data_IF_885808641294
#
_entry.id   IF_885808641294
#
_cell.length_a   1.000
_cell.length_b   1.000
_cell.length_c   1.000
_cell.angle_alpha   90.00
_cell.angle_beta   90.00
_cell.angle_gamma   90.00
#
_symmetry.space_group_name_H-M   'P 1'
#
loop_
_entity.id
_entity.type
_entity.pdbx_description
1 polymer ?
#
# COMPACT_ATOMS: atom_id res chain seq x y z
N UNK A 1 25.10 -12.06 2.83
CA UNK A 1 24.79 -11.56 4.10
C UNK A 1 23.27 -11.02 3.50
N UNK A 2 21.70 -11.01 4.16
CA UNK A 2 21.17 -10.42 4.30
C UNK A 2 21.48 -9.13 5.16
N UNK A 3 20.97 -7.91 4.10
CA UNK A 3 21.06 -7.02 5.18
C UNK A 3 20.21 -6.49 6.07
N UNK A 4 20.40 -6.08 7.34
CA UNK A 4 19.39 -6.18 8.16
C UNK A 4 18.78 -5.19 7.88
N UNK A 5 16.91 -5.53 8.55
CA UNK A 5 16.51 -4.36 8.21
C UNK A 5 16.18 -3.25 8.57
N UNK A 6 16.18 -2.26 8.00
CA UNK A 6 15.99 -0.94 8.49
C UNK A 6 15.02 -0.32 9.33
N UNK A 7 15.44 0.70 10.02
CA UNK A 7 14.77 0.61 11.03
C UNK A 7 12.94 1.41 10.90
N UNK A 8 12.21 1.40 11.57
CA UNK A 8 10.63 1.77 11.01
C UNK A 8 10.49 2.86 10.53
N UNK A 9 12.20 3.78 11.27
CA UNK A 9 11.92 5.66 10.89
C UNK A 9 12.98 5.75 9.89
N UNK A 10 13.22 4.81 9.26
CA UNK A 10 14.13 4.73 7.69
C UNK A 10 12.65 4.70 6.78
N UNK A 11 11.60 4.26 7.03
CA UNK A 11 10.57 3.67 5.90
C UNK A 11 10.26 5.10 5.33
N UNK A 12 10.33 5.29 3.88
CA UNK A 12 9.28 6.80 3.88
C UNK A 12 8.79 6.52 2.57
N UNK A 13 8.20 5.29 1.59
CA UNK A 13 6.84 5.43 1.42
C UNK A 13 5.96 3.89 1.74
N UNK A 14 4.92 4.27 2.02
CA UNK A 14 3.87 3.77 2.35
C UNK A 14 2.98 2.82 1.09
N UNK A 15 2.72 1.47 1.14
CA UNK A 15 2.35 0.63 0.13
C UNK A 15 0.90 -0.04 1.04
N UNK A 16 0.00 0.02 0.53
CA UNK A 16 -1.49 -0.34 0.82
C UNK A 16 -1.81 -1.25 -0.06
N UNK A 17 -1.87 -2.15 0.24
CA UNK A 17 -3.17 -3.24 -0.36
C UNK A 17 -4.44 -3.18 0.12
N UNK A 18 -5.53 -4.05 -0.35
CA UNK A 18 -6.85 -4.28 -0.03
C UNK A 18 -7.31 -5.35 0.06
N UNK A 19 -6.08 -5.98 -0.99
CA UNK A 19 -6.42 -7.64 -0.76
C UNK A 19 -5.34 -8.52 -0.56
N UNK A 20 -5.65 -9.56 -0.38
CA UNK A 20 -4.09 -10.26 -0.08
C UNK A 20 -3.56 -10.89 -1.01
N UNK A 21 -3.97 -10.97 -2.17
CA UNK A 21 -3.75 -11.39 -3.60
C UNK A 21 -3.08 -10.08 -4.11
N UNK A 22 -3.00 -8.68 -3.92
CA UNK A 22 -2.54 -7.67 -4.25
C UNK A 22 -0.80 -7.83 -3.14
N UNK A 23 -1.38 -7.86 -2.00
CA UNK A 23 -0.34 -7.86 -0.87
C UNK A 23 0.93 -8.98 -1.06
N UNK A 24 0.08 -10.18 -1.66
CA UNK A 24 1.13 -11.09 -1.81
C UNK A 24 2.19 -10.58 -3.73
N UNK A 25 1.31 -10.15 -4.59
CA UNK A 25 1.93 -9.18 -5.84
C UNK A 25 2.62 -7.90 -4.98
N UNK A 26 2.35 -7.17 -4.36
CA UNK A 26 3.14 -6.05 -3.80
C UNK A 26 4.93 -6.84 -3.12
N UNK A 27 4.67 -7.50 -2.42
CA UNK A 27 5.78 -8.30 -1.85
C UNK A 27 6.59 -9.18 -2.77
N UNK A 28 6.03 -9.69 -3.66
CA UNK A 28 7.08 -10.22 -4.95
C UNK A 28 8.02 -9.11 -5.60
N UNK A 29 7.50 -7.97 -5.49
CA UNK A 29 7.83 -6.92 -6.34
C UNK A 29 8.75 -6.05 -5.87
N UNK A 30 9.42 -6.35 -4.54
CA UNK A 30 10.32 -5.78 -3.52
C UNK A 30 11.79 -6.51 -4.03
N UNK A 31 12.50 -6.11 -3.83
CA UNK A 31 13.96 -5.76 -4.64
C UNK A 31 15.06 -6.62 -3.02
N UNK A 32 14.58 -5.87 -2.17
CA UNK A 32 14.87 -6.95 -0.79
C UNK A 32 13.70 -6.91 -0.15
N UNK A 33 13.60 -7.79 1.03
CA UNK A 33 12.40 -8.19 1.69
C UNK A 33 13.05 -8.42 3.40
N UNK A 34 12.79 -7.68 4.50
CA UNK A 34 13.10 -7.77 5.49
C UNK A 34 12.58 -8.63 6.61
N UNK A 35 12.46 -9.18 7.16
CA UNK A 35 12.13 -10.06 8.03
C UNK A 35 11.85 -8.61 9.33
N UNK A 36 10.21 -8.54 9.74
CA UNK A 36 9.95 -7.36 10.61
C UNK A 36 8.91 -8.03 12.10
N UNK A 37 9.44 -8.12 13.11
CA UNK A 37 8.65 -8.29 14.20
C UNK A 37 8.20 -7.09 14.16
N UNK A 38 7.02 -6.63 13.62
CA UNK A 38 6.44 -5.18 14.38
C UNK A 38 4.86 -5.73 14.98
N UNK A 39 4.99 -5.49 15.68
CA UNK A 39 3.82 -5.64 16.87
C UNK A 39 3.50 -4.41 17.42
N UNK A 40 3.67 -3.04 16.97
CA UNK A 40 2.96 -1.33 17.51
C UNK A 40 1.69 -1.97 18.67
N UNK A 41 1.61 -1.86 19.57
CA UNK A 41 0.46 -1.87 20.59
C UNK A 41 -0.81 -0.57 19.97
N UNK A 42 -1.67 -1.75 19.39
CA UNK A 42 -2.79 -0.92 18.66
C UNK A 42 -2.81 -1.05 17.12
N UNK A 43 -1.82 -1.26 16.52
CA UNK A 43 -1.78 -1.33 15.47
C UNK A 43 -1.94 -3.02 14.64
N UNK A 44 -3.36 -3.40 14.67
CA UNK A 44 -3.28 -4.95 14.45
C UNK A 44 -2.75 -5.18 12.56
N UNK A 45 -2.29 -4.08 12.03
CA UNK A 45 -1.73 -4.50 10.38
C UNK A 45 -0.90 -5.20 10.65
N UNK A 46 -0.53 -6.41 9.43
CA UNK A 46 0.03 -6.95 9.49
C UNK A 46 1.53 -6.01 8.06
N UNK A 47 2.67 -6.02 8.39
CA UNK A 47 3.63 -4.86 7.30
C UNK A 47 4.67 -6.14 6.87
N UNK A 48 4.95 -5.81 5.76
CA UNK A 48 6.09 -6.29 5.08
C UNK A 48 7.19 -4.93 4.91
N UNK A 49 8.52 -5.09 5.80
CA UNK A 49 9.41 -4.12 4.97
C UNK A 49 10.20 -4.51 3.90
N UNK A 50 10.60 -3.82 3.03
CA UNK A 50 11.44 -4.25 1.83
C UNK A 50 12.18 -3.31 1.11
N UNK A 51 12.59 -2.92 0.54
CA UNK A 51 12.86 -1.94 -0.93
C UNK A 51 13.26 -2.18 -1.69
N UNK A 52 12.76 -1.23 -2.81
CA UNK A 52 12.53 -1.04 -4.42
C UNK A 52 13.31 0.16 -4.53
N UNK A 53 14.64 -0.08 -5.24
CA UNK A 53 15.72 0.56 -5.76
C UNK A 53 16.42 0.92 -4.93
N UNK A 54 16.04 2.65 -4.62
CA UNK A 54 16.66 3.48 -3.25
C UNK A 54 15.54 3.72 -1.73
N UNK A 55 14.47 3.43 -2.10
CA UNK A 55 13.21 3.56 -1.28
C UNK A 55 12.93 2.64 -0.49
N UNK A 56 13.12 2.74 0.90
CA UNK A 56 12.39 2.28 1.63
C UNK A 56 11.30 1.91 2.01
N UNK A 57 10.10 1.45 1.67
CA UNK A 57 8.38 0.37 1.29
C UNK A 57 8.64 -0.33 2.60
N UNK A 58 7.41 0.09 2.95
CA UNK A 58 6.77 -0.42 3.81
C UNK A 58 5.40 -0.90 3.70
N UNK A 59 4.67 -2.53 2.90
CA UNK A 59 3.54 -2.88 2.16
C UNK A 59 2.75 -3.51 3.60
N UNK A 60 1.35 -2.97 3.06
CA UNK A 60 0.41 -3.77 4.48
C UNK A 60 -0.59 -4.12 3.33
N UNK A 61 -1.45 -4.53 4.40
CA UNK A 61 -2.75 -5.01 3.92
C UNK A 61 -4.15 -4.79 4.99
N UNK A 62 -5.01 -4.12 4.08
CA UNK A 62 -6.22 -4.49 4.98
C UNK A 62 -6.74 -5.48 5.81
N UNK A 63 -7.41 -5.50 7.04
CA UNK A 63 -7.45 -6.24 7.96
C UNK A 63 -8.36 -7.38 6.82
N UNK A 64 -8.04 -9.13 7.15
CA UNK A 64 -9.05 -9.57 6.35
C UNK A 64 -10.67 -9.45 6.51
N UNK A 65 -11.10 -9.37 5.76
CA UNK A 65 -12.77 -9.38 5.61
C UNK A 65 -13.31 -7.76 6.07
N UNK A 66 -12.63 -7.00 6.04
CA UNK A 66 -12.84 -5.77 6.11
C UNK A 66 -12.40 -5.22 4.97
N UNK A 67 -13.47 -5.64 3.91
CA UNK A 67 -12.76 -4.32 2.69
C UNK A 67 -13.37 -3.30 2.77
N UNK A 68 -12.74 -1.83 2.07
CA UNK A 68 -13.31 -0.76 1.38
C UNK A 68 -12.89 0.02 2.53
N UNK A 69 -13.48 1.44 2.23
CA UNK A 69 -12.66 2.84 2.65
C UNK A 69 -12.25 3.11 3.86
N UNK A 70 -13.22 2.63 4.73
CA UNK A 70 -12.92 2.63 6.43
C UNK A 70 -11.94 1.84 6.53
N UNK A 71 -11.82 0.65 6.42
CA UNK A 71 -10.49 -0.37 6.40
C UNK A 71 -9.52 -0.07 6.29
N UNK A 72 -9.48 0.70 4.70
CA UNK A 72 -8.31 1.31 4.50
C UNK A 72 -7.78 2.50 4.93
N UNK A 73 -8.86 3.20 5.45
CA UNK A 73 -8.11 4.50 5.75
C UNK A 73 -7.65 4.28 8.05
N UNK A 74 -8.13 3.20 7.99
CA UNK A 74 -7.49 2.66 9.14
C UNK A 74 -6.19 2.31 9.35
N UNK A 75 -5.62 0.87 8.45
CA UNK A 75 -4.31 0.62 7.78
C UNK A 75 -3.62 1.82 7.39
N UNK A 76 -3.86 3.11 6.94
CA UNK A 76 -3.52 4.09 6.25
C UNK A 76 -2.75 5.09 7.86
N UNK A 77 -4.04 5.21 8.60
CA UNK A 77 -3.94 6.22 9.94
C UNK A 77 -2.47 5.00 11.01
N UNK A 78 -2.98 3.79 10.65
CA UNK A 78 -1.90 3.07 11.76
C UNK A 78 -0.70 3.03 11.21
N UNK A 79 -0.62 2.75 9.76
CA UNK A 79 0.32 3.28 9.34
C UNK A 79 1.77 4.29 9.52
N UNK A 80 0.99 5.41 8.83
CA UNK A 80 1.34 6.68 9.33
C UNK A 80 1.86 6.84 10.69
N UNK A 81 1.18 6.29 12.05
CA UNK A 81 1.49 6.07 13.31
C UNK A 81 2.48 5.06 13.21
N UNK A 82 3.02 4.01 13.00
CA UNK A 82 3.78 3.21 13.28
C UNK A 82 5.59 3.45 12.26
N UNK A 83 4.91 4.44 11.55
CA UNK A 83 6.32 4.52 10.22
C UNK A 83 6.07 6.29 10.61
N UNK A 84 6.62 6.91 11.31
CA UNK A 84 6.42 8.35 11.20
C UNK A 84 7.21 9.06 10.06
N UNK A 85 8.50 8.20 9.65
CA UNK A 85 8.94 9.09 8.20
C UNK A 85 8.38 8.60 7.20
N UNK A 86 7.28 8.06 7.17
CA UNK A 86 6.28 7.87 5.75
C UNK A 86 6.12 9.41 5.41
N UNK A 87 6.02 9.26 4.04
CA UNK A 87 5.87 10.53 3.44
C UNK A 87 4.85 10.51 2.26
N UNK A 88 4.99 9.07 1.58
CA UNK A 88 3.87 8.89 0.67
C UNK A 88 2.92 7.63 1.10
N UNK A 89 2.22 7.76 0.99
CA UNK A 89 1.06 6.92 1.11
C UNK A 89 0.26 5.90 -0.31
N UNK A 90 0.44 5.31 -1.03
CA UNK A 90 0.03 4.57 -2.35
C UNK A 90 -0.93 3.83 -1.45
N UNK A 91 -1.92 3.81 -2.36
CA UNK A 91 -3.11 2.55 -2.33
C UNK A 91 -3.28 2.23 -3.58
N UNK A 92 -3.01 0.77 -3.61
CA UNK A 92 -2.49 0.16 -4.90
C UNK A 92 -3.40 -0.97 -4.81
N UNK A 93 -3.71 -1.85 -6.01
CA UNK A 93 -4.62 -2.62 -5.67
C UNK A 93 -5.29 -2.69 -7.19
N UNK A 94 -5.72 -4.18 -7.75
CA UNK A 94 -6.50 -4.05 -8.59
C UNK A 94 -8.07 -3.33 -8.33
N UNK A 95 -8.50 -2.87 -9.86
CA UNK A 95 -9.67 -2.28 -9.80
C UNK A 95 -10.83 -2.38 -11.26
N UNK A 96 -11.45 -2.31 -10.78
CA UNK A 96 -12.77 -2.51 -12.21
C UNK A 96 -12.66 -0.92 -13.21
N UNK A 97 -12.69 -1.25 -14.08
CA UNK A 97 -13.28 -0.15 -15.03
C UNK A 97 -14.44 0.20 -15.90
N UNK A 98 -14.91 1.24 -15.92
CA UNK A 98 -15.95 1.22 -16.54
C UNK A 98 -15.49 2.35 -18.07
N UNK A 99 -15.35 1.62 -19.07
CA UNK A 99 -14.92 2.72 -20.35
C UNK A 99 -16.48 3.19 -20.96
N UNK A 100 -16.18 4.25 -21.95
CA UNK A 100 -17.24 5.45 -22.22
C UNK A 100 -16.63 5.57 -23.60
N UNK A 101 -17.33 6.02 -24.39
CA UNK A 101 -16.86 6.53 -26.01
C UNK A 101 -15.76 7.90 -25.91
N UNK A 102 -15.43 8.45 -24.80
CA UNK A 102 -14.74 9.42 -24.22
C UNK A 102 -13.72 8.71 -23.16
N UNK A 103 -13.74 7.53 -22.63
CA UNK A 103 -12.97 6.88 -21.66
C UNK A 103 -12.60 5.85 -22.27
N UNK A 104 -11.60 5.69 -23.11
CA UNK A 104 -11.11 4.14 -23.32
C UNK A 104 -10.61 3.53 -22.43
N UNK A 105 -10.95 3.08 -21.29
CA UNK A 105 -10.50 2.36 -20.66
C UNK A 105 -10.36 0.70 -20.42
N UNK A 106 -8.98 0.12 -20.67
CA UNK A 106 -9.05 -1.11 -21.53
C UNK A 106 -8.37 -2.14 -19.81
N UNK A 107 -8.66 -3.32 -20.30
CA UNK A 107 -7.61 -4.69 -19.45
C UNK A 107 -6.50 -4.23 -19.33
N UNK A 108 -5.97 -3.92 -18.59
CA UNK A 108 -4.23 -4.12 -18.09
C UNK A 108 -4.28 -2.72 -18.17
N UNK A 109 -4.67 -1.36 -17.95
CA UNK A 109 -4.51 -0.10 -18.21
C UNK A 109 -4.14 0.05 -16.66
N UNK A 110 -3.22 0.98 -16.30
CA UNK A 110 -2.46 1.56 -15.11
C UNK A 110 -3.33 2.95 -14.52
N UNK A 111 -3.93 3.02 -14.29
CA UNK A 111 -4.53 4.33 -13.75
C UNK A 111 -3.91 4.69 -12.29
N UNK A 112 -3.81 6.20 -12.70
CA UNK A 112 -3.28 7.05 -11.49
C UNK A 112 -4.54 7.94 -11.23
N UNK A 113 -4.98 8.22 -9.46
CA UNK A 113 -5.61 8.96 -9.32
C UNK A 113 -5.07 10.30 -8.83
N UNK A 114 -5.52 11.31 -9.32
CA UNK A 114 -4.78 12.70 -8.59
C UNK A 114 -6.50 13.37 -8.37
N UNK A 115 -6.21 14.11 -7.22
CA UNK A 115 -7.75 14.93 -6.72
C UNK A 115 -7.92 15.96 -8.00
N UNK A 116 -9.03 15.45 -8.25
CA UNK A 116 -9.77 16.35 -9.03
C UNK A 116 -11.31 17.15 -8.62
N UNK A 117 -11.10 17.98 -8.02
CA UNK A 117 -12.24 18.44 -7.07
C UNK A 117 -12.00 17.90 -6.07
N UNK A 118 -13.94 17.52 -5.19
CA UNK A 118 -14.32 16.68 -4.36
C UNK A 118 -14.22 15.26 -4.23
N UNK A 119 -14.06 14.85 -5.72
CA UNK A 119 -14.34 13.29 -5.88
C UNK A 119 -12.77 12.81 -6.70
N UNK A 120 -12.51 11.10 -6.06
CA UNK A 120 -11.43 10.42 -6.71
C UNK A 120 -11.77 10.27 -8.09
N UNK A 121 -10.87 10.17 -8.47
CA UNK A 121 -11.04 9.50 -9.75
C UNK A 121 -10.83 7.74 -10.19
N UNK A 122 -10.68 7.14 -9.20
CA UNK A 122 -10.72 5.94 -8.82
C UNK A 122 -11.90 5.65 -7.42
N UNK A 123 -12.40 5.10 -7.49
CA UNK A 123 -13.04 4.52 -6.17
C UNK A 123 -12.20 3.07 -5.94
N UNK A 124 -12.30 2.95 -4.34
CA UNK A 124 -11.55 1.37 -3.60
C UNK A 124 -12.52 0.72 -3.22
#
# INVERSE_FOLDING_TARGET
>A
MSSPAPPKDQSTVGWICALPIEYTAARAFLDEKFESDHNDLGDDNDYTLGRIKKHDVVVTVCPDGEYGTTSAANAARDLARSFPNVRFGLMVGIGGGIPSDTHDIRLGDVVVSSKVGKHSAVLQ
#
